data_IF_258335756313
#
_entry.id   IF_258335756313
#
_cell.length_a   1.000
_cell.length_b   1.000
_cell.length_c   1.000
_cell.angle_alpha   90.00
_cell.angle_beta   90.00
_cell.angle_gamma   90.00
#
_symmetry.space_group_name_H-M   'P 1'
#
loop_
_entity.id
_entity.type
_entity.pdbx_description
1 polymer ?
#
# COMPACT_ATOMS: atom_id res chain seq x y z
N UNK A 1 48.34 104.24 97.46
CA UNK A 1 47.72 104.63 96.47
C UNK A 1 47.48 103.91 95.06
N UNK A 2 49.01 103.89 94.52
CA UNK A 2 49.55 102.89 93.43
C UNK A 2 48.88 101.40 93.59
N UNK A 3 49.16 100.24 94.44
CA UNK A 3 48.38 98.95 94.80
C UNK A 3 47.37 98.95 94.84
N UNK A 4 46.38 99.53 95.12
CA UNK A 4 45.36 99.50 94.52
C UNK A 4 44.68 99.47 93.56
N UNK A 5 45.40 100.62 92.76
CA UNK A 5 44.91 100.62 91.31
C UNK A 5 45.15 99.62 90.36
N UNK A 6 46.54 98.87 90.55
CA UNK A 6 46.98 97.77 90.34
C UNK A 6 45.98 96.60 90.28
N UNK A 7 45.25 96.36 91.71
CA UNK A 7 44.21 94.84 92.34
C UNK A 7 43.02 95.47 91.36
N UNK A 8 42.75 96.65 90.69
CA UNK A 8 41.69 96.84 90.18
C UNK A 8 41.87 96.53 88.58
N UNK A 9 42.78 96.79 88.56
CA UNK A 9 42.94 96.22 86.64
C UNK A 9 43.21 94.80 87.19
N UNK A 10 43.71 94.02 87.71
CA UNK A 10 44.00 92.87 87.66
C UNK A 10 42.83 91.97 88.18
N UNK A 11 41.90 92.56 88.82
CA UNK A 11 40.98 91.96 89.07
C UNK A 11 39.69 92.23 87.62
N UNK A 12 39.52 93.68 87.07
CA UNK A 12 39.30 93.28 85.54
C UNK A 12 39.30 92.46 84.70
N UNK A 13 40.93 92.00 84.49
CA UNK A 13 41.30 91.51 83.95
C UNK A 13 41.06 90.07 84.26
N UNK A 14 40.94 89.60 85.06
CA UNK A 14 40.27 87.98 86.01
C UNK A 14 39.11 87.53 85.09
N UNK A 15 37.89 89.06 85.41
CA UNK A 15 36.67 89.25 85.20
C UNK A 15 36.69 88.78 83.46
N UNK A 16 37.33 89.47 82.89
CA UNK A 16 36.92 89.46 81.44
C UNK A 16 37.58 87.67 80.70
N UNK A 17 38.82 87.25 81.44
CA UNK A 17 39.20 86.24 81.15
C UNK A 17 38.20 84.73 81.65
N UNK A 18 37.77 84.92 83.24
CA UNK A 18 36.64 84.24 83.33
C UNK A 18 35.25 84.33 82.32
N UNK A 19 35.03 85.21 82.03
CA UNK A 19 33.93 85.28 80.98
C UNK A 19 33.90 84.76 79.72
N UNK A 20 35.55 84.73 79.08
CA UNK A 20 36.04 83.99 77.98
C UNK A 20 35.75 82.32 78.09
N UNK A 21 36.13 82.13 79.43
CA UNK A 21 36.28 80.77 80.01
C UNK A 21 34.94 80.11 80.12
N UNK A 22 34.18 80.60 80.95
CA UNK A 22 32.65 80.43 80.63
C UNK A 22 31.92 80.12 79.27
N UNK A 23 31.85 81.37 78.36
CA UNK A 23 31.39 80.85 77.21
C UNK A 23 31.86 79.59 76.08
N UNK A 24 33.49 79.69 76.52
CA UNK A 24 34.21 78.55 75.76
C UNK A 24 33.51 77.24 76.46
N UNK A 25 33.66 76.91 77.68
CA UNK A 25 32.48 75.87 78.62
C UNK A 25 30.64 75.60 78.00
N UNK A 26 30.44 77.03 77.95
CA UNK A 26 29.36 76.80 77.53
C UNK A 26 29.15 76.22 75.91
N UNK A 27 29.97 76.90 75.01
CA UNK A 27 30.09 76.10 73.29
C UNK A 27 30.33 74.93 73.62
N UNK A 28 31.43 74.37 74.34
CA UNK A 28 31.88 73.10 74.54
C UNK A 28 31.20 71.89 75.06
N UNK A 29 29.98 72.20 75.99
CA UNK A 29 28.65 72.02 76.40
C UNK A 29 27.59 71.48 75.19
N UNK A 30 27.39 72.93 74.32
CA UNK A 30 26.47 72.52 73.31
C UNK A 30 27.29 71.56 72.09
N UNK A 31 28.62 71.55 72.33
CA UNK A 31 29.00 70.66 71.24
C UNK A 31 28.88 69.30 71.27
N UNK A 32 28.95 68.75 72.90
CA UNK A 32 29.13 67.92 73.69
C UNK A 32 27.38 67.21 73.20
N UNK A 33 26.33 68.32 73.47
CA UNK A 33 25.17 68.04 73.47
C UNK A 33 24.84 67.45 71.60
N UNK A 34 25.29 68.42 71.28
CA UNK A 34 24.97 67.84 69.69
C UNK A 34 26.17 66.80 68.97
N UNK A 35 27.32 66.41 69.64
CA UNK A 35 27.84 64.91 69.34
C UNK A 35 27.02 63.64 70.17
N UNK A 36 26.35 63.75 71.21
CA UNK A 36 25.77 62.95 71.74
C UNK A 36 24.47 62.69 71.23
N UNK A 37 23.43 63.21 70.56
CA UNK A 37 22.60 62.86 69.49
C UNK A 37 22.79 62.52 68.19
N UNK A 38 23.89 63.23 67.73
CA UNK A 38 24.30 62.25 66.27
C UNK A 38 25.33 61.22 66.77
N UNK A 39 26.26 60.43 67.69
CA UNK A 39 25.61 59.09 68.20
C UNK A 39 24.83 58.52 68.51
N UNK A 40 23.66 58.89 68.93
CA UNK A 40 22.55 58.27 69.31
C UNK A 40 21.70 57.82 68.05
N UNK A 41 21.84 58.89 66.70
CA UNK A 41 21.25 58.75 65.64
C UNK A 41 22.04 57.76 64.55
N UNK A 42 23.25 57.61 64.55
CA UNK A 42 24.57 56.60 64.28
C UNK A 42 24.18 55.32 64.79
N UNK A 43 24.27 55.18 66.42
CA UNK A 43 23.60 54.10 66.59
C UNK A 43 22.16 53.41 66.36
N UNK A 44 21.40 53.76 66.46
CA UNK A 44 19.99 53.19 65.58
C UNK A 44 19.94 52.88 64.23
N UNK A 45 21.16 53.91 63.41
CA UNK A 45 21.29 53.51 62.10
C UNK A 45 21.90 51.83 61.80
N UNK A 46 23.09 51.95 62.79
CA UNK A 46 23.97 50.55 63.15
C UNK A 46 22.65 49.42 63.30
N UNK A 47 22.29 50.21 63.97
CA UNK A 47 21.12 48.64 64.21
C UNK A 47 20.17 48.49 63.66
N UNK A 48 19.46 49.09 62.86
CA UNK A 48 18.58 48.94 61.69
C UNK A 48 19.35 48.44 60.34
N UNK A 49 20.85 48.49 60.32
CA UNK A 49 21.64 47.55 59.13
C UNK A 49 21.92 46.37 59.92
N UNK A 50 22.37 46.22 61.00
CA UNK A 50 22.40 44.95 61.43
C UNK A 50 20.66 44.11 61.65
N UNK A 51 19.61 44.92 61.84
CA UNK A 51 18.21 44.07 61.60
C UNK A 51 18.08 43.48 60.32
N UNK A 52 18.22 44.23 58.91
CA UNK A 52 18.18 44.22 57.73
C UNK A 52 19.19 43.66 57.07
N UNK A 53 20.56 42.76 57.44
CA UNK A 53 21.56 41.73 57.56
C UNK A 53 21.18 40.80 58.19
N UNK A 54 20.45 40.71 59.08
CA UNK A 54 19.85 39.38 59.63
C UNK A 54 18.95 38.98 58.94
N UNK A 55 17.41 40.02 58.41
CA UNK A 55 16.88 39.27 57.77
C UNK A 55 17.22 38.77 56.04
N UNK A 56 18.20 39.46 55.47
CA UNK A 56 18.85 39.41 54.27
C UNK A 56 19.48 38.27 54.39
N UNK A 57 20.05 37.54 54.97
CA UNK A 57 20.68 36.22 55.49
C UNK A 57 20.08 34.76 55.01
N UNK A 58 18.84 34.79 55.30
CA UNK A 58 18.41 33.49 55.00
C UNK A 58 17.72 33.73 53.92
N UNK A 59 17.17 34.46 53.21
CA UNK A 59 16.53 35.01 51.73
C UNK A 59 17.95 34.48 50.55
N UNK A 60 18.97 34.76 51.21
CA UNK A 60 20.40 34.97 50.39
C UNK A 60 20.83 33.14 50.31
N UNK A 61 20.61 32.66 51.59
CA UNK A 61 20.59 30.84 51.60
C UNK A 61 19.41 30.19 50.86
N UNK A 62 18.34 30.49 50.87
CA UNK A 62 17.04 30.55 50.08
C UNK A 62 17.04 29.96 48.83
N UNK A 63 18.18 31.57 48.33
CA UNK A 63 18.25 31.69 46.63
C UNK A 63 19.23 30.74 46.69
N UNK A 64 20.19 30.48 47.10
CA UNK A 64 21.60 29.95 47.35
C UNK A 64 21.08 28.59 46.57
N UNK A 65 19.54 27.69 47.56
CA UNK A 65 19.93 26.29 47.55
C UNK A 65 18.76 26.40 46.34
N UNK A 66 17.65 27.55 46.02
CA UNK A 66 17.22 27.31 44.73
C UNK A 66 18.08 27.19 43.14
N UNK A 67 18.86 28.30 43.61
CA UNK A 67 19.89 28.01 42.50
C UNK A 67 20.43 26.07 42.18
N UNK A 68 21.13 25.88 43.40
CA UNK A 68 21.34 24.67 43.39
C UNK A 68 20.68 23.51 42.75
N UNK A 69 19.36 23.19 43.23
CA UNK A 69 18.25 23.01 43.10
C UNK A 69 17.93 22.84 41.32
N UNK A 70 18.28 24.20 40.98
CA UNK A 70 17.68 24.48 39.81
C UNK A 70 18.51 24.07 38.38
N UNK A 71 20.15 23.90 39.19
CA UNK A 71 21.31 23.27 38.57
C UNK A 71 21.52 22.00 38.00
N UNK A 72 20.98 21.35 38.95
CA UNK A 72 20.75 19.91 39.34
C UNK A 72 19.82 19.30 38.75
N UNK A 73 18.41 20.18 38.84
CA UNK A 73 17.81 19.78 37.44
C UNK A 73 17.79 19.94 36.32
N UNK A 74 18.54 21.36 35.43
CA UNK A 74 18.95 21.28 34.34
C UNK A 74 19.85 20.20 34.07
N UNK A 75 20.71 20.00 34.81
CA UNK A 75 21.98 18.59 34.52
C UNK A 75 20.74 17.16 34.56
N UNK A 76 20.21 17.53 35.24
CA UNK A 76 19.95 15.83 34.59
C UNK A 76 18.69 15.67 33.32
N UNK A 77 17.79 16.86 33.19
CA UNK A 77 16.88 17.37 31.89
C UNK A 77 17.74 17.40 30.73
N UNK A 78 18.89 17.87 30.87
CA UNK A 78 20.14 17.38 29.84
C UNK A 78 20.84 16.34 29.54
N UNK A 79 21.35 15.19 30.33
CA UNK A 79 21.46 14.20 30.30
C UNK A 79 20.63 13.53 29.73
N UNK A 80 19.13 13.70 30.28
CA UNK A 80 17.96 12.67 29.79
C UNK A 80 17.82 13.03 27.99
N UNK A 81 17.72 14.43 27.61
CA UNK A 81 18.14 14.75 26.05
C UNK A 81 19.26 13.96 25.63
N UNK A 82 20.35 14.30 25.53
CA UNK A 82 21.76 13.67 25.11
C UNK A 82 21.11 12.23 24.99
N UNK A 83 20.61 11.45 25.76
CA UNK A 83 20.36 10.20 25.27
C UNK A 83 19.16 9.86 24.85
N UNK A 84 18.05 10.75 24.38
CA UNK A 84 16.98 10.46 23.62
C UNK A 84 17.74 10.70 22.11
N UNK A 85 18.25 12.36 22.21
CA UNK A 85 19.27 12.50 20.74
C UNK A 85 20.36 11.01 20.31
N UNK A 86 21.01 10.79 21.31
CA UNK A 86 21.77 9.29 20.66
C UNK A 86 20.72 8.29 20.24
N UNK A 87 19.98 7.62 21.33
CA UNK A 87 18.79 6.29 20.59
C UNK A 87 18.15 6.80 19.16
N UNK A 88 17.70 8.31 19.21
CA UNK A 88 16.79 8.52 17.45
C UNK A 88 18.29 8.69 16.67
N UNK A 89 19.49 9.54 16.44
CA UNK A 89 20.20 9.27 15.90
C UNK A 89 21.02 7.66 15.37
N UNK A 90 20.78 6.66 16.67
CA UNK A 90 21.83 5.69 16.03
C UNK A 90 20.24 4.61 15.42
N UNK A 91 18.97 5.29 15.16
CA UNK A 91 17.84 5.03 14.89
C UNK A 91 17.80 5.13 13.24
N UNK A 92 18.57 6.75 13.41
CA UNK A 92 17.87 6.97 12.19
C UNK A 92 19.19 6.44 11.20
N UNK A 93 20.50 6.36 12.06
CA UNK A 93 21.24 5.51 11.24
C UNK A 93 20.79 3.77 10.40
N UNK A 94 20.13 3.50 11.39
CA UNK A 94 20.23 1.80 11.46
C UNK A 94 18.75 2.31 10.17
N UNK A 95 17.96 3.17 9.97
CA UNK A 95 17.09 2.84 8.81
C UNK A 95 17.57 3.72 7.72
N UNK A 96 18.49 4.62 7.57
CA UNK A 96 19.29 4.76 6.39
C UNK A 96 20.23 4.30 6.16
N UNK A 97 20.90 2.68 7.00
CA UNK A 97 21.43 1.56 6.15
C UNK A 97 20.06 0.85 5.55
N UNK A 98 18.52 0.55 6.18
CA UNK A 98 17.64 -0.18 5.50
C UNK A 98 17.70 0.54 4.03
N UNK A 99 17.18 1.54 4.39
CA UNK A 99 16.82 2.22 3.01
C UNK A 99 18.07 1.50 1.49
N UNK A 100 19.19 1.89 1.92
CA UNK A 100 20.19 1.66 0.95
C UNK A 100 20.12 0.49 0.41
N UNK A 101 20.01 -0.38 1.71
CA UNK A 101 19.84 -2.17 1.00
C UNK A 101 18.76 -2.07 0.51
N UNK A 102 17.45 -1.67 0.32
CA UNK A 102 16.48 -1.38 -0.19
C UNK A 102 16.85 -0.74 -1.72
N UNK A 103 17.29 0.45 -1.93
CA UNK A 103 17.86 0.92 -3.20
C UNK A 103 18.12 0.29 -3.92
N UNK A 104 19.50 -0.54 -3.17
CA UNK A 104 20.27 -1.83 -4.44
C UNK A 104 19.15 -3.05 -4.59
N UNK A 105 18.03 -3.31 -3.75
CA UNK A 105 17.14 -4.06 -4.17
C UNK A 105 16.63 -3.11 -5.33
N UNK A 106 16.26 -2.36 -5.05
CA UNK A 106 15.38 -1.77 -6.67
C UNK A 106 16.11 -1.79 -7.93
N UNK A 107 17.65 -1.12 -7.66
CA UNK A 107 18.11 -1.59 -8.98
C UNK A 107 18.21 -3.04 -9.41
N UNK A 108 18.68 -4.02 -8.86
CA UNK A 108 19.18 -5.36 -9.02
C UNK A 108 17.41 -5.69 -9.44
N UNK A 109 16.02 -5.34 -9.66
CA UNK A 109 14.87 -5.90 -9.71
C UNK A 109 14.91 -4.73 -11.34
N UNK A 110 15.19 -3.38 -11.34
CA UNK A 110 15.06 -3.16 -12.43
C UNK A 110 15.81 -3.71 -13.49
N UNK A 111 16.92 -4.20 -13.44
CA UNK A 111 17.73 -5.15 -14.22
C UNK A 111 16.96 -5.84 -14.55
N UNK A 112 16.42 -6.58 -13.35
CA UNK A 112 15.96 -8.00 -14.21
C UNK A 112 14.53 -7.90 -14.88
N UNK A 113 14.30 -6.68 -14.51
CA UNK A 113 12.79 -6.56 -15.22
C UNK A 113 12.96 -5.91 -16.83
N UNK A 114 13.91 -5.33 -17.19
CA UNK A 114 14.83 -5.05 -18.51
C UNK A 114 14.68 -6.25 -19.34
N UNK A 115 15.89 -7.70 -18.22
CA UNK A 115 16.41 -8.54 -18.93
C UNK A 115 14.98 -9.39 -19.45
N UNK A 116 14.12 -9.32 -18.68
CA UNK A 116 13.19 -10.52 -19.00
C UNK A 116 12.12 -9.31 -20.12
N UNK A 117 11.81 -7.66 -20.27
CA UNK A 117 10.85 -7.57 -21.08
C UNK A 117 12.02 -7.67 -22.54
N UNK A 118 13.44 -7.71 -22.47
CA UNK A 118 14.26 -8.32 -23.71
C UNK A 118 13.89 -9.47 -24.20
N UNK A 119 13.53 -10.37 -23.35
CA UNK A 119 13.35 -11.63 -23.78
C UNK A 119 11.89 -12.00 -23.83
N UNK A 120 11.04 -11.18 -23.78
CA UNK A 120 9.31 -11.33 -24.11
C UNK A 120 9.62 -10.55 -25.69
N UNK A 121 10.67 -9.60 -26.00
CA UNK A 121 10.50 -9.03 -27.17
C UNK A 121 10.95 -9.82 -28.01
N UNK A 122 11.72 -11.02 -27.89
CA UNK A 122 12.16 -11.89 -28.63
C UNK A 122 11.51 -13.01 -29.03
N UNK A 123 10.68 -13.19 -27.59
CA UNK A 123 9.42 -14.13 -27.96
C UNK A 123 8.63 -13.98 -28.53
N UNK A 124 7.99 -12.84 -28.53
CA UNK A 124 6.86 -11.62 -29.24
C UNK A 124 7.57 -11.70 -30.73
N UNK A 125 8.67 -11.51 -31.30
CA UNK A 125 9.11 -11.38 -32.48
C UNK A 125 8.98 -12.92 -33.19
N UNK A 126 9.59 -13.63 -32.07
CA UNK A 126 9.14 -15.50 -32.78
C UNK A 126 7.86 -15.72 -33.14
N UNK A 127 6.99 -15.32 -31.89
CA UNK A 127 5.66 -15.69 -32.53
C UNK A 127 4.72 -14.94 -33.70
N UNK A 128 5.26 -13.70 -33.61
CA UNK A 128 4.63 -12.69 -35.12
C UNK A 128 4.82 -13.59 -36.43
N UNK A 129 6.20 -14.07 -36.41
CA UNK A 129 7.32 -14.63 -37.65
C UNK A 129 6.25 -16.09 -37.69
N UNK A 130 5.71 -17.13 -36.94
CA UNK A 130 5.33 -17.91 -36.69
C UNK A 130 3.70 -17.94 -37.60
N UNK A 131 3.03 -16.91 -37.02
CA UNK A 131 1.97 -16.59 -37.60
C UNK A 131 1.43 -16.46 -38.84
N UNK A 132 3.01 -15.39 -38.85
CA UNK A 132 2.88 -15.01 -40.84
C UNK A 132 2.86 -16.41 -41.57
N UNK A 133 4.15 -17.51 -41.14
CA UNK A 133 4.48 -18.38 -42.20
C UNK A 133 3.31 -19.43 -41.70
N UNK A 134 2.35 -19.28 -41.01
CA UNK A 134 0.86 -19.92 -41.07
C UNK A 134 0.42 -19.57 -41.81
N UNK A 135 0.02 -17.89 -42.22
CA UNK A 135 -1.09 -17.53 -42.83
C UNK A 135 -0.25 -17.47 -44.70
N UNK A 136 1.06 -17.74 -44.53
CA UNK A 136 1.76 -17.65 -46.42
C UNK A 136 1.05 -18.95 -47.26
N UNK A 137 0.83 -20.20 -46.85
CA UNK A 137 0.19 -21.36 -47.10
C UNK A 137 -1.15 -21.28 -46.90
N UNK A 138 -2.08 -20.74 -46.23
CA UNK A 138 -3.43 -20.40 -46.30
C UNK A 138 -4.13 -19.50 -47.61
N UNK A 139 -2.79 -18.21 -47.50
CA UNK A 139 -3.21 -17.28 -48.25
C UNK A 139 -2.58 -18.10 -50.03
N UNK A 140 -2.02 -19.04 -50.33
CA UNK A 140 -1.78 -19.51 -51.21
C UNK A 140 -3.10 -20.34 -51.72
N UNK A 141 -3.56 -21.15 -50.46
CA UNK A 141 -4.54 -22.35 -51.31
C UNK A 141 -5.67 -21.23 -51.65
N UNK A 142 -6.04 -19.73 -50.87
CA UNK A 142 -6.91 -19.16 -51.01
C UNK A 142 -6.76 -18.21 -52.20
N UNK A 143 -5.60 -18.16 -52.73
CA UNK A 143 -5.26 -17.33 -53.91
C UNK A 143 -5.04 -18.05 -55.11
N UNK A 144 -4.43 -19.26 -54.85
CA UNK A 144 -3.99 -19.92 -55.79
C UNK A 144 -5.14 -21.07 -56.23
N UNK A 145 -5.30 -20.87 -57.61
CA UNK A 145 -6.61 -21.42 -57.72
C UNK A 145 -7.14 -22.68 -57.50
N UNK A 146 -8.28 -22.35 -56.60
CA UNK A 146 -9.19 -23.24 -56.12
C UNK A 146 -10.18 -24.51 -56.66
N UNK A 147 -10.07 -23.91 -57.50
CA UNK A 147 -10.71 -25.00 -59.25
C UNK A 147 -10.63 -26.53 -58.91
N UNK A 148 -9.79 -27.22 -58.07
CA UNK A 148 -9.57 -28.11 -57.80
C UNK A 148 -10.47 -28.39 -56.42
N UNK A 149 -10.86 -27.80 -55.41
CA UNK A 149 -11.64 -27.68 -54.27
C UNK A 149 -12.87 -27.64 -55.13
N UNK A 150 -13.12 -26.23 -55.70
CA UNK A 150 -14.18 -26.68 -56.03
C UNK A 150 -14.61 -27.46 -57.25
N UNK A 151 -14.38 -28.02 -58.44
CA UNK A 151 -14.39 -29.00 -59.28
C UNK A 151 -14.75 -30.38 -57.70
N UNK A 152 -13.94 -30.63 -57.06
CA UNK A 152 -14.50 -31.93 -56.01
C UNK A 152 -15.26 -31.55 -55.47
N UNK A 153 -15.81 -30.71 -55.14
CA UNK A 153 -16.91 -29.93 -54.25
C UNK A 153 -18.24 -30.63 -55.05
N UNK A 154 -18.03 -29.51 -56.44
CA UNK A 154 -19.05 -29.96 -57.68
C UNK A 154 -19.36 -31.79 -58.02
N UNK A 155 -18.05 -32.49 -58.48
CA UNK A 155 -18.35 -34.29 -58.29
C UNK A 155 -19.10 -34.39 -56.84
N UNK A 156 -18.92 -34.52 -55.87
CA UNK A 156 -19.48 -34.96 -54.37
C UNK A 156 -21.02 -34.66 -55.00
N UNK A 157 -21.16 -32.92 -55.37
CA UNK A 157 -22.53 -32.85 -55.22
C UNK A 157 -23.35 -33.39 -56.55
N UNK A 158 -22.97 -33.85 -57.50
CA UNK A 158 -23.47 -34.76 -58.48
C UNK A 158 -23.71 -35.91 -58.70
N UNK A 159 -22.48 -36.69 -57.81
CA UNK A 159 -22.28 -38.02 -56.84
C UNK A 159 -23.34 -38.35 -56.15
N UNK A 160 -23.69 -37.28 -55.17
CA UNK A 160 -24.80 -37.63 -54.18
C UNK A 160 -26.16 -36.98 -54.72
N UNK A 161 -26.47 -36.25 -56.10
CA UNK A 161 -27.53 -36.69 -56.74
C UNK A 161 -27.93 -37.48 -57.76
N UNK A 162 -26.58 -38.49 -58.43
CA UNK A 162 -26.98 -39.23 -59.12
C UNK A 162 -27.59 -40.76 -57.98
N UNK A 163 -26.71 -41.08 -56.44
CA UNK A 163 -27.03 -42.17 -55.45
C UNK A 163 -28.62 -41.56 -55.59
N UNK A 164 -28.79 -40.44 -55.19
CA UNK A 164 -30.44 -40.04 -54.82
C UNK A 164 -31.44 -40.49 -55.97
N UNK A 165 -30.79 -40.43 -57.00
CA UNK A 165 -31.37 -40.93 -58.77
C UNK A 165 -31.62 -42.79 -58.34
N UNK A 166 -31.04 -42.85 -57.97
CA UNK A 166 -30.84 -44.17 -58.11
C UNK A 166 -31.25 -45.30 -57.07
N UNK A 167 -31.13 -44.47 -55.87
CA UNK A 167 -32.03 -45.10 -55.04
C UNK A 167 -33.76 -44.81 -54.91
N UNK A 168 -34.27 -43.81 -55.80
CA UNK A 168 -35.41 -43.97 -56.19
C UNK A 168 -36.31 -44.71 -56.76
N UNK A 169 -34.97 -44.91 -58.24
CA UNK A 169 -35.81 -45.97 -59.21
C UNK A 169 -35.55 -47.94 -58.74
N UNK A 170 -34.98 -47.85 -57.65
CA UNK A 170 -34.67 -49.20 -56.62
C UNK A 170 -35.98 -49.10 -55.94
N UNK A 171 -36.00 -48.23 -55.38
CA UNK A 171 -37.23 -47.89 -54.72
C UNK A 171 -39.16 -48.29 -55.59
N UNK A 172 -38.77 -47.35 -56.24
CA UNK A 172 -39.99 -48.10 -57.25
C UNK A 172 -40.04 -49.46 -58.25
N UNK A 173 -38.73 -49.71 -57.97
CA UNK A 173 -39.55 -51.56 -58.38
C UNK A 173 -39.33 -52.65 -57.07
N UNK A 174 -39.77 -52.35 -56.15
CA UNK A 174 -39.81 -52.81 -54.95
C UNK A 174 -38.78 -53.31 -54.10
N UNK A 175 -37.14 -53.02 -54.53
CA UNK A 175 -36.41 -53.10 -54.32
C UNK A 175 -36.08 -52.21 -53.59
N UNK A 176 -36.27 -52.18 -52.07
CA UNK A 176 -35.14 -51.23 -51.02
C UNK A 176 -33.91 -51.10 -50.77
N UNK A 177 -33.13 -49.70 -50.88
CA UNK A 177 -31.72 -50.39 -50.60
C UNK A 177 -31.64 -50.84 -49.85
N UNK A 178 -30.62 -51.94 -49.30
CA UNK A 178 -29.74 -52.48 -47.63
C UNK A 178 -29.84 -51.39 -46.87
N UNK A 179 -29.97 -50.30 -46.62
CA UNK A 179 -29.43 -49.37 -45.57
C UNK A 179 -30.79 -48.35 -45.57
N UNK A 180 -31.90 -49.06 -45.89
CA UNK A 180 -32.92 -48.21 -45.52
C UNK A 180 -33.22 -48.50 -44.08
N UNK A 181 -33.06 -47.56 -43.02
CA UNK A 181 -33.41 -47.49 -41.72
C UNK A 181 -34.48 -48.09 -41.22
N UNK A 182 -36.07 -47.81 -42.24
CA UNK A 182 -37.01 -48.48 -41.62
C UNK A 182 -36.98 -49.91 -41.87
N UNK A 183 -36.05 -50.72 -42.87
CA UNK A 183 -36.53 -51.48 -42.68
C UNK A 183 -35.28 -52.78 -42.06
N UNK A 184 -34.45 -52.09 -41.68
CA UNK A 184 -33.45 -52.31 -40.27
C UNK A 184 -34.43 -52.56 -39.24
N UNK A 185 -35.12 -51.46 -39.07
CA UNK A 185 -36.28 -51.93 -37.66
C UNK A 185 -37.23 -52.75 -37.82
N UNK A 186 -37.76 -52.87 -38.95
CA UNK A 186 -38.86 -54.38 -39.17
C UNK A 186 -38.57 -55.19 -39.33
N UNK A 187 -36.94 -55.90 -39.43
CA UNK A 187 -36.11 -56.87 -39.44
C UNK A 187 -35.98 -57.46 -37.86
N UNK A 188 -35.39 -55.91 -37.07
CA UNK A 188 -35.37 -56.43 -35.65
C UNK A 188 -36.59 -56.35 -34.82
N UNK A 189 -37.98 -56.19 -35.45
CA UNK A 189 -39.11 -56.56 -34.53
C UNK A 189 -39.59 -57.58 -34.98
N UNK A 190 -38.90 -58.55 -35.94
CA UNK A 190 -39.38 -59.76 -36.24
C UNK A 190 -40.47 -59.96 -37.53
N UNK A 191 -40.86 -58.83 -38.00
CA UNK A 191 -41.96 -58.78 -38.61
C UNK A 191 -41.23 -59.75 -40.48
N UNK A 192 -42.25 -60.18 -41.23
CA UNK A 192 -41.82 -60.82 -43.06
C UNK A 192 -41.60 -59.40 -43.96
N UNK A 193 -40.83 -59.47 -44.31
CA UNK A 193 -40.54 -58.37 -45.51
C UNK A 193 -40.61 -59.22 -46.73
N UNK A 194 -41.82 -59.22 -47.44
CA UNK A 194 -41.58 -59.81 -49.11
C UNK A 194 -40.47 -59.50 -49.65
N UNK A 195 -39.87 -60.32 -50.26
CA UNK A 195 -38.41 -60.33 -50.88
C UNK A 195 -37.22 -60.07 -50.71
N UNK A 196 -37.14 -60.45 -49.55
CA UNK A 196 -35.69 -60.30 -48.53
C UNK A 196 -35.72 -61.82 -47.59
N UNK A 197 -34.68 -62.39 -47.58
CA UNK A 197 -34.22 -63.62 -46.94
C UNK A 197 -34.19 -63.40 -45.63
N UNK A 198 -34.11 -64.16 -44.77
CA UNK A 198 -33.49 -63.78 -43.24
C UNK A 198 -32.33 -63.62 -42.99
N UNK A 199 -31.30 -64.36 -43.71
CA UNK A 199 -29.96 -63.81 -43.40
C UNK A 199 -29.58 -62.46 -44.36
N UNK A 200 -30.05 -62.18 -45.08
CA UNK A 200 -29.72 -60.72 -45.68
C UNK A 200 -30.54 -59.51 -44.96
N UNK A 201 -31.47 -59.53 -43.84
CA UNK A 201 -32.04 -58.76 -43.09
C UNK A 201 -31.68 -59.00 -41.64
N UNK A 202 -30.82 -60.16 -41.32
CA UNK A 202 -29.61 -59.94 -40.17
C UNK A 202 -28.56 -59.37 -40.44
N UNK A 203 -28.01 -59.14 -41.38
CA UNK A 203 -26.85 -58.55 -42.21
C UNK A 203 -27.02 -57.01 -42.23
N UNK A 204 -28.23 -56.38 -42.73
CA UNK A 204 -28.51 -55.18 -42.37
C UNK A 204 -28.74 -54.44 -41.22
N UNK A 205 -29.12 -54.94 -40.29
CA UNK A 205 -29.63 -54.90 -39.13
C UNK A 205 -28.36 -54.50 -38.49
N UNK A 206 -27.26 -55.61 -38.55
CA UNK A 206 -25.65 -55.61 -38.52
C UNK A 206 -25.13 -54.11 -38.82
N UNK A 207 -24.84 -54.05 -40.44
CA UNK A 207 -24.17 -52.78 -40.84
C UNK A 207 -24.85 -51.67 -39.98
N UNK A 208 -26.39 -51.55 -40.23
CA UNK A 208 -27.19 -49.85 -39.52
C UNK A 208 -26.71 -50.03 -38.66
N UNK A 209 -26.25 -50.54 -37.57
CA UNK A 209 -25.76 -50.89 -36.19
C UNK A 209 -24.50 -50.31 -35.87
N UNK A 210 -23.31 -50.67 -37.17
CA UNK A 210 -21.94 -50.31 -37.01
C UNK A 210 -22.21 -49.19 -37.76
N UNK A 211 -23.14 -48.04 -38.82
CA UNK A 211 -22.90 -47.24 -39.11
C UNK A 211 -23.53 -46.05 -38.59
N UNK A 212 -24.64 -46.55 -37.34
CA UNK A 212 -25.08 -45.78 -36.58
C UNK A 212 -23.49 -45.43 -35.23
N UNK A 213 -22.83 -46.25 -34.66
CA UNK A 213 -21.71 -46.15 -33.68
C UNK A 213 -20.70 -44.89 -34.26
N UNK A 214 -20.48 -45.43 -36.06
CA UNK A 214 -19.43 -44.46 -36.73
C UNK A 214 -19.76 -42.99 -37.27
N UNK A 215 -21.42 -42.94 -37.30
CA UNK A 215 -21.60 -41.86 -37.39
C UNK A 215 -22.96 -41.35 -37.43
N UNK A 216 -22.95 -41.15 -36.05
CA UNK A 216 -24.35 -40.88 -35.06
C UNK A 216 -25.52 -39.70 -35.68
N UNK A 217 -24.45 -38.80 -36.45
CA UNK A 217 -25.24 -37.44 -36.80
C UNK A 217 -26.25 -37.93 -38.42
N UNK A 218 -25.87 -38.99 -38.66
CA UNK A 218 -26.35 -39.27 -40.32
C UNK A 218 -27.27 -40.39 -39.97
N UNK A 219 -28.07 -40.85 -39.27
CA UNK A 219 -28.95 -41.72 -38.60
C UNK A 219 -30.11 -41.38 -37.73
N UNK A 220 -29.78 -39.83 -37.88
CA UNK A 220 -30.85 -39.19 -37.00
C UNK A 220 -32.33 -38.65 -37.91
N UNK A 221 -32.78 -39.84 -38.22
CA UNK A 221 -34.21 -39.18 -38.45
C UNK A 221 -35.30 -38.80 -37.90
N UNK A 222 -35.38 -36.90 -38.38
CA UNK A 222 -36.17 -36.03 -37.55
C UNK A 222 -37.39 -36.31 -37.04
N UNK A 223 -37.79 -36.37 -36.16
CA UNK A 223 -39.33 -37.11 -35.29
C UNK A 223 -40.47 -36.50 -35.99
N UNK A 224 -40.32 -35.88 -37.27
CA UNK A 224 -40.92 -34.58 -37.63
C UNK A 224 -41.83 -35.83 -39.09
N UNK A 225 -41.22 -36.49 -39.59
CA UNK A 225 -41.86 -37.35 -41.01
C UNK A 225 -42.49 -38.67 -39.96
N UNK A 226 -43.37 -38.99 -39.44
CA UNK A 226 -44.23 -40.09 -39.39
C UNK A 226 -44.75 -39.99 -40.68
N UNK A 227 -44.53 -40.41 -41.81
CA UNK A 227 -46.05 -40.77 -42.62
C UNK A 227 -46.56 -42.25 -42.07
N UNK A 228 -47.59 -41.59 -41.33
CA UNK A 228 -48.88 -42.82 -40.84
C UNK A 228 -48.99 -43.27 -42.46
N UNK A 229 -48.99 -44.55 -41.87
CA UNK A 229 -49.40 -45.37 -43.15
C UNK A 229 -50.68 -46.29 -42.52
N UNK A 230 -51.90 -46.09 -43.05
CA UNK A 230 -53.08 -46.67 -42.43
C UNK A 230 -53.07 -47.44 -43.30
N UNK A 231 -52.98 -48.87 -42.37
CA UNK A 231 -53.16 -50.54 -42.79
C UNK A 231 -54.82 -50.80 -42.76
N UNK A 232 -55.30 -50.58 -44.14
CA UNK A 232 -56.99 -51.36 -44.48
C UNK A 232 -56.87 -52.35 -44.66
N UNK A 233 -57.44 -53.03 -43.75
CA UNK A 233 -57.47 -54.74 -43.95
C UNK A 233 -58.85 -54.89 -44.63
N UNK A 234 -58.49 -55.75 -45.49
CA UNK A 234 -59.45 -55.69 -46.02
C UNK A 234 -60.16 -57.46 -45.82
N UNK A 235 -61.31 -57.76 -45.40
CA UNK A 235 -62.16 -58.95 -44.81
C UNK A 235 -61.85 -59.99 -46.20
N UNK A 236 -61.73 -61.17 -46.09
CA UNK A 236 -62.26 -62.45 -46.73
C UNK A 236 -63.33 -62.54 -46.14
#
# INVERSE_FOLDING_TARGET
>A
ASDVAALRVELESARTINADLTRRLDSQAAVKADLEERLKTVEEERDRWKAESKKSSPLLTSFRKAMAESEASLKSARKSQDDKVKSALAHAKDLGRQLRERDSEIERLTQLLSARDAEYAVLQGISTKHFEQLQEPAGLLISGNAQPLRDAKATIKHQREVILRQTRVLSRMGLLPMHDPHMAAAAAAGLDVPGLSPADLQLNARLCRILAQRFPEVMDIPAGETRRVELTIHPR
#
